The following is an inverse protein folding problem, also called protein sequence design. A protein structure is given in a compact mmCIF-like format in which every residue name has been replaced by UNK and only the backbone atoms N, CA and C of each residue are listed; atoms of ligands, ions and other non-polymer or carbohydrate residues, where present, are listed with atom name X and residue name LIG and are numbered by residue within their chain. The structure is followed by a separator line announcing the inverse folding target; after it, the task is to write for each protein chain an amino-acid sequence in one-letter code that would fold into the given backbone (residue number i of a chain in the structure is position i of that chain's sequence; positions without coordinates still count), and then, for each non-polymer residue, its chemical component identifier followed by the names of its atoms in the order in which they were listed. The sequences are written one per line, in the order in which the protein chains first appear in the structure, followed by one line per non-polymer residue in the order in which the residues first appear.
data_IF_522314176834
#
_entry.id   IF_522314176834
#
_cell.length_a   1.000
_cell.length_b   1.000
_cell.length_c   1.000
_cell.angle_alpha   90.00
_cell.angle_beta   90.00
_cell.angle_gamma   90.00
#
_symmetry.space_group_name_H-M   'P 1'
#
loop_
_entity.id
_entity.type
_entity.pdbx_description
1 polymer ?
#
# COMPACT_ATOMS: atom_id res chain seq x y z
N UNK A 1 3.32 -10.80 8.97
CA UNK A 1 2.87 -9.90 9.50
C UNK A 1 1.13 -9.74 7.69
N UNK A 2 0.28 -9.66 8.32
CA UNK A 2 -0.66 -9.73 7.23
C UNK A 2 -0.98 -8.40 7.38
N UNK A 3 -0.77 -8.06 5.54
CA UNK A 3 -1.02 -6.76 5.11
C UNK A 3 -2.41 -6.42 4.38
N UNK A 4 -2.82 -7.82 4.53
CA UNK A 4 -4.54 -8.09 3.88
C UNK A 4 -5.53 -7.03 3.63
N UNK A 5 -5.51 -6.11 4.26
CA UNK A 5 -6.39 -5.09 4.38
C UNK A 5 -5.38 -3.63 3.39
N UNK A 6 -4.40 -3.42 3.63
CA UNK A 6 -3.99 -2.69 2.68
C UNK A 6 -4.14 -2.81 1.46
N UNK A 7 -3.75 -4.66 1.32
CA UNK A 7 -3.55 -5.31 -0.02
C UNK A 7 -4.95 -5.08 -0.88
N UNK A 8 -6.43 -5.35 0.21
CA UNK A 8 -7.56 -5.47 -0.35
C UNK A 8 -7.67 -4.20 -0.71
N UNK A 9 -7.56 -3.20 -0.41
CA UNK A 9 -7.72 -1.71 -0.38
C UNK A 9 -6.80 -1.09 -2.13
N UNK A 10 -5.75 -1.64 -2.11
CA UNK A 10 -5.37 -1.05 -3.36
C UNK A 10 -5.62 -2.07 -4.49
N UNK A 11 -5.68 -3.46 -4.32
CA UNK A 11 -6.54 -4.28 -5.41
C UNK A 11 -7.98 -4.65 -6.07
N UNK A 12 -8.69 -3.88 -5.08
CA UNK A 12 -9.90 -4.27 -5.05
C UNK A 12 -10.81 -2.62 -4.62
N UNK A 13 -9.98 -1.84 -3.94
CA UNK A 13 -11.02 -0.78 -2.92
C UNK A 13 -11.48 -1.08 -1.86
N UNK A 14 -11.30 -1.97 -1.52
CA UNK A 14 -12.20 -2.59 -0.48
C UNK A 14 -11.21 -3.13 0.43
N UNK A 15 -11.05 -2.59 1.81
CA UNK A 15 -12.38 -2.25 2.74
C UNK A 15 -11.98 -0.74 2.30
N UNK A 16 -12.73 0.14 2.88
CA UNK A 16 -12.50 1.69 2.76
C UNK A 16 -11.16 2.05 3.07
N UNK A 17 -10.58 3.21 2.19
CA UNK A 17 -9.48 4.15 2.40
C UNK A 17 -9.53 4.65 4.11
N UNK A 18 -10.66 4.91 4.74
CA UNK A 18 -10.43 5.70 5.78
C UNK A 18 -10.39 4.40 7.24
N UNK A 19 -10.76 2.92 6.81
CA UNK A 19 -10.41 1.85 7.67
C UNK A 19 -9.38 1.22 7.41
N UNK A 20 -8.78 1.49 6.51
CA UNK A 20 -7.39 0.83 6.22
C UNK A 20 -6.51 1.95 6.91
N UNK A 21 -6.51 3.39 6.74
CA UNK A 21 -5.52 4.12 7.45
C UNK A 21 -5.33 4.32 8.86
N UNK A 22 -6.66 3.55 9.42
CA UNK A 22 -7.32 4.17 10.97
C UNK A 22 -6.57 2.51 11.53
N UNK A 23 -6.22 1.46 10.49
CA UNK A 23 -5.98 0.39 10.72
C UNK A 23 -4.54 0.03 10.85
N UNK A 24 -3.84 0.79 10.47
CA UNK A 24 -2.29 1.14 9.97
C UNK A 24 -1.52 2.10 10.90
N UNK A 25 -2.45 2.90 11.62
CA UNK A 25 -2.29 3.77 12.54
C UNK A 25 -2.18 3.21 14.03
N UNK A 26 -3.24 2.20 14.16
CA UNK A 26 -3.45 1.30 15.39
C UNK A 26 -1.69 0.37 15.46
N UNK A 27 -2.09 -0.44 14.31
CA UNK A 27 -1.12 -1.57 14.83
C UNK A 27 0.11 -1.41 14.50
N UNK A 28 0.44 -0.10 13.27
CA UNK A 28 2.05 0.56 13.01
C UNK A 28 3.13 -0.94 12.69
N UNK A 29 2.95 -1.17 11.85
CA UNK A 29 3.74 -2.35 11.16
C UNK A 29 5.38 -2.27 11.23
N UNK A 30 6.32 -2.58 11.68
CA UNK A 30 7.14 -2.29 11.86
C UNK A 30 8.26 -2.35 10.86
N UNK A 31 8.29 -0.89 10.37
CA UNK A 31 9.88 -1.11 9.59
C UNK A 31 10.58 0.02 9.42
N UNK A 32 11.91 0.48 9.73
CA UNK A 32 12.58 1.44 10.20
C UNK A 32 12.30 2.37 9.09
N UNK A 33 12.02 2.22 7.84
CA UNK A 33 11.35 3.34 7.23
C UNK A 33 10.36 3.59 6.87
N UNK A 34 9.34 2.96 7.92
CA UNK A 34 7.44 3.44 7.41
C UNK A 34 7.16 4.24 8.73
N UNK A 35 8.12 4.86 9.72
CA UNK A 35 7.69 5.82 10.72
C UNK A 35 7.11 7.21 9.65
N UNK A 36 8.25 7.72 8.91
CA UNK A 36 7.55 9.09 8.27
C UNK A 36 6.05 9.12 8.11
N UNK A 37 5.78 7.80 7.19
CA UNK A 37 4.48 7.62 6.65
C UNK A 37 3.66 7.58 7.98
N UNK A 38 3.24 6.77 8.71
CA UNK A 38 2.52 6.73 10.01
C UNK A 38 2.48 8.38 10.44
N UNK A 39 3.00 9.22 10.73
CA UNK A 39 2.94 10.42 10.85
C UNK A 39 1.90 11.34 9.71
N UNK A 40 2.49 11.11 8.09
CA UNK A 40 1.99 11.88 7.56
C UNK A 40 0.29 11.16 7.42
N UNK A 41 0.03 10.04 7.59
CA UNK A 41 -0.92 9.33 7.68
C UNK A 41 -1.88 9.97 9.11
N UNK A 42 -1.48 10.01 10.12
CA UNK A 42 -1.95 10.73 11.30
C UNK A 42 -2.41 11.83 10.88
N UNK A 43 -1.68 12.86 10.36
CA UNK A 43 -2.23 14.33 10.27
C UNK A 43 -2.86 14.47 9.10
N UNK A 44 -3.30 13.38 8.00
CA UNK A 44 -4.22 13.38 6.36
C UNK A 44 -4.95 12.76 6.58
N UNK A 45 -4.99 11.54 7.79
CA UNK A 45 -5.94 10.41 7.49
C UNK A 45 -6.36 9.99 5.87
N UNK A 46 -7.32 9.31 5.83
CA UNK A 46 -8.19 9.38 4.72
C UNK A 46 -8.05 10.41 3.51
N UNK A 47 -7.53 11.43 3.64
CA UNK A 47 -6.77 12.23 2.81
C UNK A 47 -5.73 12.01 2.18
N UNK A 48 -5.27 11.11 2.67
CA UNK A 48 -3.28 10.98 2.44
C UNK A 48 -3.58 10.38 0.85
N UNK A 49 -2.99 10.55 -0.20
CA UNK A 49 -2.84 10.11 -1.39
C UNK A 49 -2.64 8.74 -1.25
N UNK A 50 -2.80 8.07 -2.44
CA UNK A 50 -3.02 7.01 -2.58
C UNK A 50 -1.79 6.42 -2.69
N UNK A 51 -1.12 7.22 -3.23
CA UNK A 51 0.63 7.24 -3.62
C UNK A 51 1.48 6.40 -2.13
N UNK A 52 0.96 7.84 -1.12
CA UNK A 52 1.82 7.10 0.08
C UNK A 52 1.51 5.72 0.57
N UNK A 53 0.12 5.27 0.38
CA UNK A 53 -0.31 4.18 0.66
C UNK A 53 0.45 3.04 -0.10
N UNK A 54 1.09 3.07 -1.17
CA UNK A 54 1.45 2.64 -2.16
C UNK A 54 3.02 2.44 -1.99
N UNK A 55 4.00 3.44 -1.80
CA UNK A 55 4.93 3.79 -0.85
C UNK A 55 4.88 3.20 0.56
N UNK A 56 4.11 3.23 1.30
CA UNK A 56 3.85 2.91 2.49
C UNK A 56 4.14 0.94 2.29
N UNK A 57 3.48 0.63 1.38
CA UNK A 57 3.39 -1.05 1.18
C UNK A 57 4.74 -1.28 0.51
N UNK A 58 5.44 -0.54 -0.63
CA UNK A 58 6.66 -1.08 -0.99
C UNK A 58 7.61 -1.64 0.88
N UNK A 59 7.23 -0.41 1.27
CA UNK A 59 8.78 -0.26 2.60
C UNK A 59 8.18 -1.02 3.38
N UNK A 60 7.42 -1.74 3.39
CA UNK A 60 6.65 -2.57 4.39
C UNK A 60 6.94 -4.03 3.66
N UNK A 61 7.54 -4.47 2.94
CA UNK A 61 7.46 -5.26 1.80
C UNK A 61 8.96 -5.16 1.89
N UNK A 62 9.86 -4.80 2.29
CA UNK A 62 11.69 -3.89 2.65
C UNK A 62 12.04 -3.96 1.39
N UNK A 63 11.01 -2.79 0.84
CA UNK A 63 11.97 -2.61 -0.51
C UNK A 63 11.93 -0.98 -0.41
N UNK A 64 12.39 -0.10 -1.07
CA UNK A 64 12.56 0.93 -1.52
C UNK A 64 11.54 1.90 -2.02
N UNK A 65 11.24 2.53 -1.14
CA UNK A 65 9.79 3.87 -2.40
C UNK A 65 10.47 5.11 -2.68
N UNK A 66 11.55 4.47 -3.84
CA UNK A 66 11.79 5.52 -4.34
C UNK A 66 10.73 5.64 -5.93
N UNK A 67 11.04 6.32 -6.75
CA UNK A 67 9.92 7.32 -7.44
C UNK A 67 9.36 6.07 -8.50
N UNK A 68 10.09 5.65 -9.45
CA UNK A 68 9.88 4.82 -10.03
C UNK A 68 9.35 3.22 -10.04
N UNK A 69 9.78 2.94 -8.68
CA UNK A 69 8.89 1.85 -7.58
C UNK A 69 7.66 2.11 -7.33
N UNK A 70 7.51 3.49 -6.82
CA UNK A 70 6.15 3.65 -7.08
C UNK A 70 5.36 4.10 -7.97
N UNK A 71 6.13 4.45 -8.88
CA UNK A 71 5.06 4.77 -10.16
C UNK A 71 4.67 3.77 -11.00
N UNK A 72 6.01 2.39 -10.61
CA UNK A 72 5.50 1.45 -11.62
C UNK A 72 4.06 0.65 -10.63
N UNK A 73 4.31 0.10 -9.33
CA UNK A 73 3.75 -0.48 -8.42
C UNK A 73 2.01 0.61 -8.73
N UNK A 74 1.75 1.79 -8.51
CA UNK A 74 0.76 2.38 -8.64
C UNK A 74 -0.26 1.58 -10.53
N UNK A 75 0.66 1.82 -11.45
CA UNK A 75 0.37 1.61 -12.44
C UNK A 75 -0.43 -0.32 -12.14
N UNK A 76 0.45 -0.84 -12.10
CA UNK A 76 0.11 -2.07 -11.61
C UNK A 76 -1.16 -2.18 -10.63
N UNK A 77 -1.57 -1.33 -9.48
CA UNK A 77 -2.57 -0.88 -9.06
C UNK A 77 -3.72 -0.87 -9.69
N UNK A 78 -3.30 0.03 -10.53
CA UNK A 78 -4.75 0.60 -11.49
C UNK A 78 -5.47 -0.49 -12.23
N UNK A 79 -4.53 -1.15 -13.06
CA UNK A 79 -4.74 -2.45 -13.97
C UNK A 79 -5.39 -3.09 -12.89
N UNK A 80 -4.67 -3.67 -11.90
CA UNK A 80 -5.69 -4.49 -11.07
C UNK A 80 -6.86 -4.12 -10.69
N UNK A 81 -7.32 -3.08 -10.18
CA UNK A 81 -8.56 -2.65 -9.83
C UNK A 81 -9.45 -2.54 -11.34
N UNK A 82 -9.24 -2.21 -12.34
CA UNK A 82 -8.87 -2.34 -13.76
C UNK A 82 -9.99 -3.85 -14.23
N UNK A 83 -9.94 -5.14 -13.29
CA UNK A 83 -9.98 -6.44 -13.61
C UNK A 83 -8.26 -6.86 -14.13
N UNK A 84 -7.31 -6.56 -14.73
CA UNK A 84 -6.57 -7.33 -15.18
C UNK A 84 -6.18 -8.41 -14.35
N UNK A 85 -6.46 -9.44 -14.65
CA UNK A 85 -5.48 -10.99 -13.17
C UNK A 85 -3.95 -10.85 -13.44
N UNK A 86 -3.04 -10.23 -13.97
CA UNK A 86 -1.84 -10.94 -14.45
C UNK A 86 -1.55 -9.50 -13.76
N UNK A 87 -1.82 -8.20 -13.63
CA UNK A 87 -1.37 -6.90 -13.03
C UNK A 87 -1.60 -7.61 -11.04
N UNK A 88 -2.68 -8.48 -10.49
CA UNK A 88 -2.71 -8.48 -9.15
C UNK A 88 -1.53 -9.94 -8.89
N UNK A 89 -0.94 -10.84 -9.97
CA UNK A 89 0.11 -11.54 -9.88
C UNK A 89 1.23 -11.03 -9.85
N UNK A 90 1.08 -9.71 -10.46
CA UNK A 90 2.73 -8.82 -10.58
C UNK A 90 2.88 -8.52 -9.80
N UNK A 91 1.74 -7.64 -8.46
CA UNK A 91 1.31 -7.06 -7.50
C UNK A 91 2.07 -8.10 -6.36
N UNK A 92 1.21 -9.09 -5.90
CA UNK A 92 2.34 -10.17 -5.15
C UNK A 92 3.77 -10.27 -5.12
N UNK A 93 3.88 -10.38 -6.39
CA UNK A 93 5.81 -10.87 -7.00
C UNK A 93 6.02 -9.12 -6.24
N UNK A 94 5.86 -8.19 -6.71
CA UNK A 94 6.81 -7.19 -6.19
C UNK A 94 6.58 -6.86 -4.70
N UNK A 95 5.50 -7.03 -3.78
CA UNK A 95 5.16 -6.92 -2.28
C UNK A 95 5.43 -8.20 -1.73
N UNK A 96 5.96 -8.97 -2.40
CA UNK A 96 6.18 -10.55 -1.55
C UNK A 96 5.27 -10.97 -0.87
N UNK A 97 4.47 -11.31 -1.49
CA UNK A 97 3.00 -12.10 -0.89
C UNK A 97 2.73 -12.81 -1.78
N UNK A 98 2.83 -14.88 -1.38
CA UNK A 98 3.02 -15.48 -2.25
C UNK A 98 1.51 -16.04 -1.76
#
# INVERSE_FOLDING_TARGET
MDFELLDGYLLNGSPSKSEVVQKLLETRPPAQAAAPFYEGLARLGSRAPDLALIALRLVLAGRKAEDDAVARLRDVVARARAGDAAARDEYRTVVGVA
#
